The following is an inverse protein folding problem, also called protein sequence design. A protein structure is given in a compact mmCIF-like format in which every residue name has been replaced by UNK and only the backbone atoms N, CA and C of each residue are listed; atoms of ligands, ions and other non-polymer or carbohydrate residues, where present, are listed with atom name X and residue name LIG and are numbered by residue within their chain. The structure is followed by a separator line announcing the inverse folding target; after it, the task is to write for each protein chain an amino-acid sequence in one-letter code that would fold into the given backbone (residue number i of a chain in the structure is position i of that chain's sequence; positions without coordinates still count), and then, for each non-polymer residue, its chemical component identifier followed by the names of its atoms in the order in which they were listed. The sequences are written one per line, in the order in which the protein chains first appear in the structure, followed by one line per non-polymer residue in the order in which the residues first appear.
data_IF_576747710539
#
_entry.id   IF_576747710539
#
_cell.length_a   1.000
_cell.length_b   1.000
_cell.length_c   1.000
_cell.angle_alpha   90.00
_cell.angle_beta   90.00
_cell.angle_gamma   90.00
#
_symmetry.space_group_name_H-M   'P 1'
#
loop_
_entity.id
_entity.type
_entity.pdbx_description
1 polymer ?
#
# COMPACT_ATOMS: atom_id res chain seq x y z
N UNK A 1 5.27 -5.35 -17.63
CA UNK A 1 4.57 -4.48 -17.68
C UNK A 1 3.20 -5.21 -16.54
N UNK A 2 2.65 -5.97 -16.39
CA UNK A 2 2.03 -6.56 -15.80
C UNK A 2 2.04 -7.10 -14.40
N UNK A 3 3.35 -7.64 -14.37
CA UNK A 3 3.82 -8.47 -13.60
C UNK A 3 3.26 -7.95 -11.63
N UNK A 4 3.79 -6.56 -11.45
CA UNK A 4 3.05 -6.19 -10.31
C UNK A 4 1.33 -6.13 -10.26
N UNK A 5 1.11 -5.99 -10.51
CA UNK A 5 -0.34 -5.59 -10.26
C UNK A 5 -1.06 -7.35 -9.71
N UNK A 6 -0.10 -8.32 -10.90
CA UNK A 6 -0.67 -9.51 -10.21
C UNK A 6 -0.49 -9.94 -9.05
N UNK A 7 0.99 -9.42 -8.73
CA UNK A 7 1.46 -9.83 -7.26
C UNK A 7 1.08 -9.20 -6.14
N UNK A 8 0.62 -7.99 -6.22
CA UNK A 8 -0.45 -7.09 -5.34
C UNK A 8 -2.07 -8.16 -5.41
N UNK A 9 -2.27 -8.37 -5.96
CA UNK A 9 -3.40 -9.66 -6.10
C UNK A 9 -3.33 -11.05 -5.42
N UNK A 10 -2.20 -11.41 -5.15
CA UNK A 10 -1.21 -12.57 -4.78
C UNK A 10 -1.44 -12.66 -2.75
N UNK A 11 -0.42 -11.64 -2.81
CA UNK A 11 -0.26 -10.97 -1.48
C UNK A 11 -1.55 -10.56 -0.49
N UNK A 12 -2.67 -10.71 -0.63
CA UNK A 12 -4.00 -10.67 -0.34
C UNK A 12 -4.21 -12.03 0.92
N UNK A 13 -3.41 -13.08 0.83
CA UNK A 13 -3.45 -14.42 1.62
C UNK A 13 -2.50 -13.68 3.12
N UNK A 14 -2.52 -13.41 3.74
CA UNK A 14 -1.99 -13.16 5.07
C UNK A 14 -1.06 -14.08 6.26
N UNK A 15 -0.48 -14.79 5.04
CA UNK A 15 0.77 -15.89 5.89
C UNK A 15 1.93 -15.32 5.67
N UNK A 16 2.34 -14.10 4.66
CA UNK A 16 3.66 -13.86 4.32
C UNK A 16 3.69 -12.32 4.79
N UNK A 17 2.98 -11.26 5.26
CA UNK A 17 2.58 -10.23 5.25
C UNK A 17 4.37 -9.50 6.07
N UNK A 18 5.30 -9.81 6.08
CA UNK A 18 6.71 -9.76 6.77
C UNK A 18 7.50 -10.03 5.19
N UNK A 19 7.54 -11.30 4.76
CA UNK A 19 8.11 -11.05 3.41
C UNK A 19 7.80 -10.26 2.55
N UNK A 20 6.60 -10.04 1.93
CA UNK A 20 5.74 -8.86 1.20
C UNK A 20 6.61 -7.71 1.90
N UNK A 21 6.44 -7.52 3.24
CA UNK A 21 6.97 -5.90 3.56
C UNK A 21 8.14 -5.82 3.28
N UNK A 22 9.18 -7.15 3.18
CA UNK A 22 10.31 -7.20 3.35
C UNK A 22 10.53 -6.76 1.64
N UNK A 23 9.82 -7.80 0.23
CA UNK A 23 10.32 -7.64 -0.97
C UNK A 23 9.88 -6.27 -1.53
N UNK A 24 8.55 -5.34 -1.35
CA UNK A 24 7.95 -3.79 -1.40
C UNK A 24 9.01 -2.98 -0.67
N UNK A 25 9.71 -3.09 0.59
CA UNK A 25 10.45 -2.07 0.75
C UNK A 25 11.90 -2.36 0.03
N UNK A 26 12.47 -3.59 -0.12
CA UNK A 26 13.53 -3.55 -1.23
C UNK A 26 13.33 -2.91 -2.99
N UNK A 27 12.00 -2.99 -3.11
CA UNK A 27 11.55 -2.37 -4.28
C UNK A 27 11.02 -0.79 -4.16
N UNK A 28 11.44 -0.15 -3.20
CA UNK A 28 11.20 0.92 -2.73
C UNK A 28 13.02 1.45 -2.56
N UNK A 29 13.64 0.56 -2.68
CA UNK A 29 15.17 1.29 -2.86
C UNK A 29 15.82 1.45 -4.24
N UNK A 30 14.87 0.41 -5.12
CA UNK A 30 15.57 0.26 -6.60
C UNK A 30 14.35 2.09 -7.25
N UNK A 31 13.21 1.92 -6.87
CA UNK A 31 11.82 2.89 -6.89
C UNK A 31 12.01 3.47 -6.44
N UNK A 32 12.60 4.85 -7.03
CA UNK A 32 12.38 5.85 -5.58
C UNK A 32 11.26 7.03 -6.74
N UNK A 33 10.40 7.40 -5.50
CA UNK A 33 9.12 8.53 -6.23
C UNK A 33 9.49 9.49 -7.35
N UNK A 34 11.08 10.17 -7.48
CA UNK A 34 11.45 11.37 -8.27
C UNK A 34 11.84 10.25 -9.77
N UNK A 35 12.48 9.04 -9.74
CA UNK A 35 12.73 8.44 -10.66
C UNK A 35 11.54 7.45 -11.48
N UNK A 36 10.78 6.62 -10.96
CA UNK A 36 10.04 5.77 -11.75
C UNK A 36 8.55 6.18 -10.17
N UNK A 37 8.14 7.18 -10.63
CA UNK A 37 6.57 7.55 -9.35
C UNK A 37 5.42 6.56 -8.96
N UNK A 38 5.72 5.96 -10.64
CA UNK A 38 4.32 4.93 -11.23
C UNK A 38 4.86 3.69 -10.36
N UNK A 39 6.20 3.41 -10.21
CA UNK A 39 6.25 2.06 -9.69
C UNK A 39 6.44 2.13 -7.89
N UNK A 40 7.27 3.17 -7.51
CA UNK A 40 7.03 3.54 -6.29
C UNK A 40 5.70 3.63 -5.80
N UNK A 41 4.71 4.58 -6.59
CA UNK A 41 3.45 4.52 -5.72
C UNK A 41 2.75 3.17 -5.78
N UNK A 42 2.95 2.18 -6.81
CA UNK A 42 2.45 0.48 -6.65
C UNK A 42 3.00 -0.17 -5.49
N UNK A 43 4.49 -0.02 -5.04
CA UNK A 43 4.87 -0.23 -3.91
C UNK A 43 4.08 -0.05 -2.81
N UNK A 44 4.06 1.31 -2.62
CA UNK A 44 3.37 2.13 -1.64
C UNK A 44 2.05 1.58 -0.93
N UNK A 45 0.96 0.70 -2.54
CA UNK A 45 -0.06 0.89 -2.15
C UNK A 45 0.16 -0.53 -1.67
N UNK A 46 1.50 -1.64 -2.05
CA UNK A 46 1.02 -2.86 -1.78
C UNK A 46 1.71 -2.65 -0.45
N UNK A 47 2.29 -1.87 0.43
CA UNK A 47 2.32 -1.85 2.04
C UNK A 47 1.38 -1.62 2.64
N UNK A 48 0.67 -0.21 1.73
CA UNK A 48 -0.35 -0.16 2.92
C UNK A 48 -1.76 -1.92 2.94
N UNK A 49 -1.77 -2.65 1.80
CA UNK A 49 -2.58 -3.52 1.88
C UNK A 49 -1.65 -4.60 3.02
N UNK A 50 -0.82 -4.64 3.15
CA UNK A 50 0.74 -5.47 4.50
C UNK A 50 0.18 -4.91 5.49
N UNK A 51 -0.14 -3.71 5.78
CA UNK A 51 -0.28 -3.08 6.90
C UNK A 51 -1.61 -2.90 7.39
N UNK A 52 -2.93 -2.84 6.47
CA UNK A 52 -3.83 -3.21 6.82
C UNK A 52 -4.40 -4.57 7.07
N UNK A 53 -3.85 -5.63 6.19
CA UNK A 53 -4.02 -6.78 6.57
C UNK A 53 -3.30 -7.51 8.13
N UNK A 54 -2.33 -6.96 8.65
CA UNK A 54 -1.67 -6.90 10.11
C UNK A 54 -2.42 -6.62 10.94
N UNK A 55 -2.99 -5.20 10.58
CA UNK A 55 -3.69 -4.59 11.84
C UNK A 55 -5.50 -5.18 12.05
N UNK A 56 -5.65 -5.77 10.79
CA UNK A 56 -7.34 -6.61 10.94
C UNK A 56 -6.88 -7.56 11.42
N UNK A 57 -5.68 -8.09 11.63
CA UNK A 57 -5.51 -9.71 12.68
C UNK A 57 -5.37 -9.55 13.12
N UNK A 58 -5.24 -8.42 14.23
CA UNK A 58 -4.93 -8.10 15.38
C UNK A 58 -3.53 -7.26 16.00
N UNK A 59 -3.26 -6.84 15.31
CA UNK A 59 -2.03 -5.42 15.11
C UNK A 59 -2.76 -4.68 15.61
N UNK A 60 -1.96 -3.00 15.97
CA UNK A 60 -2.01 -2.57 16.37
C UNK A 60 -2.54 -1.46 15.56
N UNK A 61 -2.88 0.25 16.29
CA UNK A 61 -3.49 1.66 15.91
C UNK A 61 -2.06 1.80 15.29
N UNK A 62 -0.76 1.43 15.52
CA UNK A 62 0.30 1.94 15.00
C UNK A 62 0.37 1.42 13.57
N UNK A 63 -0.49 -0.36 12.99
CA UNK A 63 -0.43 -1.04 11.73
C UNK A 63 -1.65 0.26 10.81
N UNK A 64 -2.63 0.42 11.03
CA UNK A 64 -3.51 1.21 10.83
C UNK A 64 -2.81 2.38 9.86
N UNK A 65 -2.52 2.90 11.06
CA UNK A 65 -1.79 4.68 10.99
C UNK A 65 -0.51 4.52 9.90
N UNK A 66 0.24 3.50 9.54
CA UNK A 66 1.10 2.59 8.56
C UNK A 66 0.53 2.45 7.54
N UNK A 67 -0.55 1.45 7.58
CA UNK A 67 -0.96 1.50 6.09
C UNK A 67 -1.99 2.97 5.50
N UNK A 68 -2.29 3.70 6.59
CA UNK A 68 -3.02 5.47 5.89
C UNK A 68 -1.95 5.77 5.31
N UNK A 69 -0.31 5.75 6.09
CA UNK A 69 0.10 6.78 5.98
C UNK A 69 0.77 6.22 3.63
N UNK A 70 0.53 4.91 3.89
CA UNK A 70 1.03 4.07 2.42
C UNK A 70 0.46 4.82 1.32
N UNK A 71 -0.65 4.19 1.59
CA UNK A 71 -1.90 4.71 0.51
C UNK A 71 -1.86 6.24 0.41
N UNK A 72 -1.89 6.80 1.29
CA UNK A 72 -1.24 8.28 1.22
C UNK A 72 -0.31 8.70 0.11
N UNK A 73 0.87 8.09 0.34
CA UNK A 73 2.18 8.27 -0.45
C UNK A 73 1.69 7.55 -2.08
N UNK A 74 1.23 6.50 -1.85
CA UNK A 74 0.49 5.47 -3.08
C UNK A 74 -0.02 6.90 -3.96
N UNK A 75 -1.07 7.08 -3.44
CA UNK A 75 -2.16 8.56 -4.11
C UNK A 75 -1.03 9.65 -4.96
N UNK A 76 -0.09 10.52 -4.15
CA UNK A 76 1.12 11.39 -4.59
C UNK A 76 1.23 10.24 -5.90
N UNK A 77 2.77 9.28 -5.61
CA UNK A 77 2.71 9.10 -6.50
C UNK A 77 2.17 9.02 -7.85
N UNK A 78 1.05 8.12 -8.13
CA UNK A 78 0.02 8.33 -8.83
C UNK A 78 -0.75 9.33 -9.14
N UNK A 79 -0.91 10.39 -8.72
CA UNK A 79 -0.69 11.72 -9.10
C UNK A 79 0.55 11.87 -10.00
N UNK A 80 1.42 12.16 -9.28
CA UNK A 80 3.07 12.44 -10.28
C UNK A 80 3.14 11.81 -11.65
N UNK A 81 2.83 10.12 -11.20
CA UNK A 81 2.82 9.88 -12.80
C UNK A 81 1.38 9.86 -13.74
N UNK A 82 0.76 10.94 -13.52
CA UNK A 82 -0.84 11.07 -14.12
C UNK A 82 -1.31 9.83 -14.38
N UNK A 83 -1.33 8.97 -13.81
CA UNK A 83 -2.13 7.45 -13.77
C UNK A 83 -3.12 7.56 -12.29
N UNK A 84 -4.19 8.53 -13.17
CA UNK A 84 -5.42 8.72 -11.82
C UNK A 84 -6.46 7.68 -11.85
N UNK A 85 -6.72 6.33 -12.28
CA UNK A 85 -7.52 5.48 -12.53
C UNK A 85 -7.46 4.47 -10.86
N UNK A 86 -6.28 4.78 -10.53
CA UNK A 86 -6.34 4.06 -8.96
C UNK A 86 -6.36 5.16 -8.00
N UNK A 87 -6.86 6.01 -8.00
CA UNK A 87 -6.74 6.90 -6.81
C UNK A 87 -8.26 6.90 -6.06
N UNK A 88 -9.11 6.67 -7.07
CA UNK A 88 -10.77 6.73 -5.84
C UNK A 88 -10.25 5.04 -5.23
N UNK A 89 -10.23 4.10 -6.03
CA UNK A 89 -10.05 2.90 -4.90
C UNK A 89 -8.93 3.61 -3.43
N UNK A 90 -8.12 3.85 -3.86
CA UNK A 90 -6.98 3.95 -2.48
C UNK A 90 -7.44 4.99 -2.08
N UNK A 91 -8.45 6.53 -2.30
CA UNK A 91 -9.02 6.85 -1.31
C UNK A 91 -10.31 6.12 -0.16
N UNK A 92 -11.00 5.33 -1.04
CA UNK A 92 -11.87 4.30 -0.50
C UNK A 92 -10.93 3.20 0.49
N UNK A 93 -9.86 2.95 0.36
CA UNK A 93 -8.60 1.92 1.07
C UNK A 93 -8.46 3.12 2.67
N UNK A 94 -7.83 4.02 2.47
CA UNK A 94 -7.91 5.50 3.04
C UNK A 94 -9.00 5.80 4.19
N UNK A 95 -10.12 5.48 3.54
CA UNK A 95 -11.38 5.69 4.42
C UNK A 95 -12.03 4.86 5.23
N UNK A 96 -11.80 3.35 4.77
CA UNK A 96 -12.14 2.29 5.39
C UNK A 96 -11.21 1.48 6.51
N UNK A 97 -9.62 2.43 6.46
CA UNK A 97 -8.62 2.78 7.29
C UNK A 97 -9.16 3.01 8.84
N UNK A 98 -9.31 4.45 8.61
CA UNK A 98 -9.69 5.45 9.22
C UNK A 98 -10.80 4.98 10.31
N UNK A 99 -12.06 4.32 9.20
CA UNK A 99 -13.02 4.08 10.03
C UNK A 99 -13.13 2.65 10.78
N UNK A 100 -11.92 1.93 10.31
CA UNK A 100 -11.65 0.57 11.29
C UNK A 100 -10.93 1.37 12.57
N UNK A 101 -9.79 2.20 12.59
CA UNK A 101 -9.14 2.09 13.78
C UNK A 101 -10.10 3.25 14.50
N UNK A 102 -11.16 4.03 14.28
CA UNK A 102 -12.05 4.59 15.02
C UNK A 102 -12.93 3.52 16.32
N UNK A 103 -12.74 2.58 15.13
CA UNK A 103 -13.97 1.62 16.10
C UNK A 103 -13.08 0.46 17.23
N UNK A 104 -11.93 0.88 17.46
CA UNK A 104 -11.14 0.02 17.96
C UNK A 104 -11.24 0.67 19.44
#
# INVERSE_FOLDING_TARGET
GMSLLNLGTLERSGKYLDEAEAAFQATLKVFTRDSQPLQWAFAQNNLGDVYWNRASQGGGDADYLKAIEFFENAKEGFVEAGYTIPIPLTDKKIELVKQQLAKK
#
